data_IF_054056238686
#
_entry.id   IF_054056238686
#
_cell.length_a   1.000
_cell.length_b   1.000
_cell.length_c   1.000
_cell.angle_alpha   90.00
_cell.angle_beta   90.00
_cell.angle_gamma   90.00
#
_symmetry.space_group_name_H-M   'P 1'
#
loop_
_entity.id
_entity.type
_entity.pdbx_description
1 polymer ?
#
# COMPACT_ATOMS: atom_id res chain seq x y z
N UNK A 1 -7.45 13.03 -2.52
CA UNK A 1 -6.76 11.83 -1.58
C UNK A 1 -5.93 11.88 -0.90
N UNK A 2 -4.74 12.19 -1.49
CA UNK A 2 -3.69 12.67 -1.19
C UNK A 2 -3.43 13.89 -0.42
N UNK A 3 -4.13 15.12 -0.97
CA UNK A 3 -4.84 15.98 -0.37
C UNK A 3 -4.94 16.34 0.94
N UNK A 4 -6.14 15.43 1.51
CA UNK A 4 -6.39 14.75 2.88
C UNK A 4 -5.72 14.36 3.91
N UNK A 5 -4.62 13.39 3.46
CA UNK A 5 -3.63 12.79 4.17
C UNK A 5 -2.37 13.97 4.62
N UNK A 6 -2.58 14.48 3.51
CA UNK A 6 -1.56 15.81 3.10
C UNK A 6 -2.07 16.91 4.31
N UNK A 7 -2.83 17.51 4.15
CA UNK A 7 -3.60 18.61 5.32
C UNK A 7 -3.78 18.08 6.22
N UNK A 8 -4.09 16.96 6.98
CA UNK A 8 -3.59 16.72 8.77
C UNK A 8 -2.46 16.83 9.00
N UNK A 9 -0.97 16.25 8.05
CA UNK A 9 0.16 15.17 8.26
C UNK A 9 0.83 16.33 7.99
N UNK A 10 1.76 17.07 7.78
CA UNK A 10 3.09 17.73 7.38
C UNK A 10 4.45 16.56 6.91
N UNK A 11 4.43 16.05 8.07
CA UNK A 11 5.46 14.88 7.11
C UNK A 11 5.26 13.83 6.28
N UNK A 12 3.71 14.11 5.70
CA UNK A 12 3.06 13.07 4.74
C UNK A 12 3.83 13.10 3.59
N UNK A 13 3.92 14.47 2.52
CA UNK A 13 4.46 14.86 1.74
C UNK A 13 6.06 14.63 1.62
N UNK A 14 6.88 14.73 2.65
CA UNK A 14 8.25 14.48 2.74
C UNK A 14 8.82 13.23 2.94
N UNK A 15 7.56 12.47 3.85
CA UNK A 15 7.68 11.31 3.50
C UNK A 15 7.68 10.22 2.30
N UNK A 16 6.76 10.94 0.95
CA UNK A 16 6.90 10.25 -0.01
C UNK A 16 7.84 10.31 -0.40
N UNK A 17 8.21 11.26 -0.87
CA UNK A 17 9.48 12.21 -1.81
C UNK A 17 10.49 11.29 -1.27
N UNK A 18 10.87 11.05 0.40
CA UNK A 18 12.09 10.54 0.89
C UNK A 18 11.60 8.52 0.68
N UNK A 19 10.29 7.82 0.44
CA UNK A 19 10.40 6.18 -0.16
C UNK A 19 10.57 6.43 -1.45
N UNK A 20 10.16 7.72 -2.47
CA UNK A 20 10.25 7.53 -4.16
C UNK A 20 12.13 6.74 -3.61
N UNK A 21 12.57 8.33 -3.04
CA UNK A 21 13.96 8.23 -3.34
C UNK A 21 14.56 6.62 -2.55
N UNK A 22 13.98 6.28 -1.42
CA UNK A 22 14.61 5.11 -0.95
C UNK A 22 14.38 3.59 -2.14
N UNK A 23 13.60 3.71 -2.97
CA UNK A 23 13.14 2.75 -4.04
C UNK A 23 13.87 2.88 -5.40
N UNK A 24 13.63 3.80 -5.65
CA UNK A 24 15.39 4.75 -6.70
C UNK A 24 16.17 3.99 -6.35
N UNK A 25 16.98 4.14 -5.39
CA UNK A 25 18.30 4.08 -4.53
C UNK A 25 18.74 2.25 -5.05
N UNK A 26 17.14 1.85 -4.43
CA UNK A 26 17.46 0.20 -4.65
C UNK A 26 17.14 -0.45 -6.06
N UNK A 27 16.95 0.42 -7.21
CA UNK A 27 16.96 0.30 -8.37
C UNK A 27 15.16 -0.52 -8.70
N UNK A 28 14.14 -0.56 -8.21
CA UNK A 28 13.05 -0.77 -7.74
C UNK A 28 11.79 0.25 -8.62
N UNK A 29 12.52 1.52 -9.31
CA UNK A 29 11.34 2.26 -9.36
C UNK A 29 10.61 1.64 -10.67
N UNK A 30 10.85 1.29 -11.61
CA UNK A 30 10.58 0.29 -13.20
C UNK A 30 9.16 -0.08 -12.25
N UNK A 31 9.24 -0.89 -11.29
CA UNK A 31 8.59 -2.01 -10.58
C UNK A 31 7.03 -1.07 -9.86
N UNK A 32 7.36 -0.06 -9.06
CA UNK A 32 6.64 0.91 -8.45
C UNK A 32 6.26 1.91 -8.72
N UNK A 33 5.24 2.16 -9.38
CA UNK A 33 4.81 3.59 -9.79
C UNK A 33 4.58 4.34 -9.03
N UNK A 34 4.51 5.88 -8.89
CA UNK A 34 4.20 6.66 -8.06
C UNK A 34 3.32 6.63 -7.04
N UNK A 35 2.17 6.66 -7.87
CA UNK A 35 0.89 5.97 -7.01
C UNK A 35 0.69 5.46 -6.25
N UNK A 36 1.32 3.88 -6.21
CA UNK A 36 1.85 3.06 -5.10
C UNK A 36 2.67 3.39 -3.99
N UNK A 37 3.28 4.15 -3.96
CA UNK A 37 4.32 4.98 -3.38
C UNK A 37 3.60 5.95 -2.12
N UNK A 38 2.57 6.85 -3.08
CA UNK A 38 1.85 7.52 -2.25
C UNK A 38 0.75 6.81 -1.42
N UNK A 39 -0.01 5.67 -1.94
CA UNK A 39 -0.85 4.74 -1.29
C UNK A 39 0.16 3.69 0.00
N UNK A 40 1.31 3.62 0.04
CA UNK A 40 1.76 2.95 0.57
C UNK A 40 1.79 4.33 2.02
N UNK A 41 2.64 4.94 1.75
CA UNK A 41 2.71 6.78 2.55
C UNK A 41 1.67 6.69 2.93
N UNK A 42 0.04 6.83 2.76
CA UNK A 42 -1.01 6.78 2.97
C UNK A 42 -1.57 5.92 4.09
N UNK A 43 -1.55 4.34 3.84
CA UNK A 43 -1.27 3.86 4.58
C UNK A 43 -0.47 3.72 6.08
N UNK A 44 0.57 3.69 5.90
CA UNK A 44 1.32 4.67 7.17
C UNK A 44 1.21 5.45 8.32
N UNK A 45 0.25 6.33 7.39
CA UNK A 45 -0.20 8.00 8.02
C UNK A 45 -1.66 7.17 8.69
N UNK A 46 -2.23 6.04 8.05
CA UNK A 46 -4.08 5.84 7.96
C UNK A 46 -3.86 5.14 8.87
N UNK A 47 -3.53 4.99 10.61
CA UNK A 47 -3.34 3.66 11.97
C UNK A 47 -4.77 3.31 11.66
N UNK A 48 -5.12 2.00 11.67
CA UNK A 48 -5.78 1.20 12.74
C UNK A 48 -4.53 0.76 14.35
N UNK A 49 -3.28 1.54 13.92
CA UNK A 49 -2.57 0.93 15.43
C UNK A 49 -2.31 1.89 16.67
N UNK A 50 -2.29 1.50 17.74
CA UNK A 50 -2.09 2.27 18.88
C UNK A 50 -1.32 3.44 18.51
N UNK A 51 -0.27 3.68 17.19
CA UNK A 51 0.55 4.63 17.35
C UNK A 51 0.06 6.03 16.59
N UNK A 52 0.19 6.85 17.12
CA UNK A 52 -0.24 8.28 16.55
C UNK A 52 0.47 8.31 15.33
N UNK A 53 -0.28 9.55 14.25
CA UNK A 53 0.63 9.01 12.64
C UNK A 53 2.29 10.06 12.69
N UNK A 54 3.27 9.66 12.10
CA UNK A 54 4.27 9.62 11.85
C UNK A 54 4.33 11.11 11.86
N UNK A 55 5.32 11.88 12.77
CA UNK A 55 5.74 13.34 13.18
C UNK A 55 6.72 13.86 12.30
N UNK A 56 7.50 12.81 11.36
CA UNK A 56 8.92 13.05 10.97
C UNK A 56 9.18 12.47 9.47
N UNK A 57 9.69 12.78 8.45
CA UNK A 57 9.86 12.14 6.95
C UNK A 57 10.44 10.67 7.44
N UNK A 58 11.38 10.73 8.31
CA UNK A 58 12.29 9.19 8.33
C UNK A 58 10.99 8.52 9.03
N UNK A 59 10.44 8.76 10.69
CA UNK A 59 9.18 8.61 11.08
C UNK A 59 8.22 7.31 10.01
N UNK A 60 7.76 8.36 9.14
CA UNK A 60 7.34 8.01 8.31
C UNK A 60 7.73 6.83 7.34
N UNK A 61 8.99 7.00 6.41
CA UNK A 61 9.48 5.92 5.88
C UNK A 61 9.71 4.60 6.19
N UNK A 62 10.25 4.83 7.64
CA UNK A 62 10.33 3.08 8.54
C UNK A 62 8.64 2.83 8.62
N UNK A 63 7.74 3.99 8.94
CA UNK A 63 6.49 3.07 8.84
C UNK A 63 6.07 2.18 7.57
N UNK A 64 6.88 2.64 6.49
CA UNK A 64 6.17 2.36 4.88
C UNK A 64 7.12 0.90 4.91
N UNK A 65 8.29 1.00 5.23
CA UNK A 65 9.30 0.12 5.27
C UNK A 65 9.11 -1.46 6.22
N UNK A 66 8.49 -0.66 7.49
CA UNK A 66 7.61 -2.15 8.42
C UNK A 66 6.54 -2.65 7.21
N UNK A 67 5.81 -1.70 6.69
CA UNK A 67 4.33 -2.18 6.19
C UNK A 67 5.00 -3.09 4.61
N UNK A 68 5.91 -2.79 4.51
CA UNK A 68 6.86 -3.49 2.84
C UNK A 68 7.15 -4.68 3.71
N UNK A 69 7.83 -4.97 5.00
CA UNK A 69 7.95 -6.32 5.41
C UNK A 69 7.04 -7.07 5.76
N UNK A 70 6.26 -6.35 6.50
CA UNK A 70 5.28 -7.49 7.99
C UNK A 70 3.92 -7.67 6.74
N UNK A 71 2.90 -6.52 6.45
CA UNK A 71 2.02 -7.14 4.99
C UNK A 71 1.98 -8.80 4.47
N UNK A 72 0.90 -9.47 5.18
CA UNK A 72 1.36 -10.32 4.35
C UNK A 72 0.66 -9.90 3.11
N UNK A 73 1.41 -9.82 1.91
CA UNK A 73 0.87 -9.38 0.61
C UNK A 73 -0.35 -11.04 -0.07
N UNK A 74 0.71 -11.99 0.09
CA UNK A 74 0.41 -13.18 -0.31
C UNK A 74 -1.24 -13.68 -0.06
N UNK A 75 -1.57 -13.32 1.08
CA UNK A 75 -2.85 -13.65 1.90
C UNK A 75 -4.10 -12.62 2.18
N UNK A 76 -3.05 -11.08 2.14
CA UNK A 76 -4.68 -9.96 2.03
C UNK A 76 -3.83 -9.29 1.08
N UNK A 77 -5.55 -8.30 0.32
CA UNK A 77 -5.44 -6.86 -0.01
C UNK A 77 -4.99 -5.83 0.98
N UNK A 78 -3.47 -4.81 0.50
CA UNK A 78 -3.65 -3.31 1.42
C UNK A 78 -4.92 -3.08 0.97
N UNK A 79 -5.67 -2.86 1.85
CA UNK A 79 -7.24 -1.58 1.86
C UNK A 79 -6.40 -0.32 2.34
N UNK A 80 -6.13 0.37 1.35
CA UNK A 80 -6.38 1.73 2.10
C UNK A 80 -7.02 2.87 2.23
N UNK A 81 -7.67 3.50 3.28
CA UNK A 81 -8.94 4.31 3.32
C UNK A 81 -8.14 5.80 4.38
N UNK A 82 -7.60 6.23 3.57
CA UNK A 82 -7.48 7.63 4.28
C UNK A 82 -8.39 8.91 5.24
N UNK A 83 -9.76 8.46 4.31
CA UNK A 83 -10.98 9.58 4.62
C UNK A 83 -11.50 8.82 5.71
N UNK A 84 -11.61 7.34 5.41
CA UNK A 84 -12.35 6.25 6.87
C UNK A 84 -13.94 7.08 6.39
N UNK A 85 -13.98 6.85 5.31
CA UNK A 85 -15.44 6.95 4.24
C UNK A 85 -15.67 5.94 3.86
N UNK A 86 -14.98 4.59 3.52
CA UNK A 86 -15.38 3.10 2.49
C UNK A 86 -16.08 2.47 3.64
N UNK A 87 -17.20 2.32 2.85
CA UNK A 87 -18.61 1.63 4.10
C UNK A 87 -18.26 0.13 4.32
N UNK A 88 -18.43 -0.57 5.37
CA UNK A 88 -18.27 -2.24 5.54
C UNK A 88 -18.80 -2.43 5.04
N UNK A 89 -19.99 -2.61 4.31
CA UNK A 89 -20.44 -3.26 2.86
C UNK A 89 -19.50 -3.16 1.73
N UNK A 90 -19.14 -1.90 1.20
CA UNK A 90 -18.14 -2.10 0.02
C UNK A 90 -16.73 -2.55 0.19
N UNK A 91 -16.19 -2.47 1.64
CA UNK A 91 -14.98 -3.13 1.90
C UNK A 91 -14.80 -4.68 1.72
N UNK A 92 -16.58 -5.01 2.25
CA UNK A 92 -16.36 -6.44 2.31
C UNK A 92 -16.74 -6.85 0.34
N UNK A 93 -17.32 -5.95 0.10
CA UNK A 93 -17.34 -6.14 -1.37
C UNK A 93 -16.13 -6.42 -2.11
N UNK A 94 -15.18 -5.38 -2.09
CA UNK A 94 -13.79 -5.66 -2.53
C UNK A 94 -13.02 -6.48 -1.91
N UNK A 95 -13.05 -6.94 -0.74
CA UNK A 95 -12.17 -8.19 -0.36
C UNK A 95 -12.84 -9.22 -1.43
N UNK A 96 -14.27 -9.88 -1.72
CA UNK A 96 -14.78 -11.33 -2.06
C UNK A 96 -14.55 -10.90 -3.44
N UNK A 97 -14.58 -9.82 -4.22
CA UNK A 97 -14.13 -9.39 -5.21
C UNK A 97 -11.95 -9.86 -5.63
N UNK A 98 -11.46 -9.54 -4.85
CA UNK A 98 -10.40 -9.75 -4.53
C UNK A 98 -10.06 -10.71 -4.79
N UNK A 99 -10.82 -11.89 -3.55
CA UNK A 99 -10.26 -13.07 -3.82
C UNK A 99 -11.05 -13.92 -4.86
N UNK A 100 -11.68 -13.92 -5.41
CA UNK A 100 -11.93 -14.37 -6.75
C UNK A 100 -11.10 -14.12 -8.25
N UNK A 101 -10.70 -12.68 -8.38
CA UNK A 101 -9.80 -12.43 -8.53
C UNK A 101 -8.37 -13.83 -8.57
N UNK A 102 -7.67 -13.56 -6.87
CA UNK A 102 -7.07 -14.65 -7.18
C UNK A 102 -7.37 -16.24 -7.45
N UNK A 103 -8.10 -16.64 -6.82
CA UNK A 103 -8.60 -17.91 -7.49
C UNK A 103 -8.68 -18.24 -8.78
N UNK A 104 -8.40 -17.17 -9.93
CA UNK A 104 -8.78 -17.38 -11.10
C UNK A 104 -7.33 -17.38 -11.76
N UNK A 105 -6.89 -16.32 -10.87
CA UNK A 105 -5.21 -16.36 -11.25
C UNK A 105 -4.04 -17.47 -10.73
N UNK A 106 -4.41 -18.00 -10.05
CA UNK A 106 -3.95 -19.15 -9.58
C UNK A 106 -4.32 -20.46 -10.38
N UNK A 107 -4.29 -20.56 -11.59
CA UNK A 107 -5.12 -21.68 -12.52
C UNK A 107 -4.07 -21.62 -13.79
N UNK A 108 -3.31 -21.07 -14.51
CA UNK A 108 -2.27 -20.74 -15.46
C UNK A 108 -1.42 -21.63 -15.72
N UNK A 109 -1.44 -22.72 -15.24
CA UNK A 109 -0.61 -24.06 -15.27
C UNK A 109 -0.34 -23.92 -17.10
N UNK A 110 0.90 -23.91 -16.88
CA UNK A 110 1.69 -24.25 -18.05
C UNK A 110 1.17 -25.37 -19.10
N UNK A 111 0.40 -25.15 -20.02
CA UNK A 111 -0.13 -26.25 -21.00
C UNK A 111 0.71 -25.97 -22.11
N UNK A 112 2.61 -26.30 -22.39
CA UNK A 112 2.95 -26.38 -23.04
C UNK A 112 3.80 -27.66 -22.99
N UNK A 113 2.63 -28.65 -23.98
CA UNK A 113 2.54 -30.10 -23.87
C UNK A 113 3.06 -30.33 -25.34
N UNK A 114 4.24 -30.36 -26.02
CA UNK A 114 4.79 -30.75 -27.28
C UNK A 114 4.18 -32.10 -28.12
N UNK A 115 3.31 -31.68 -29.32
CA UNK A 115 3.20 -32.11 -30.06
C UNK A 115 3.73 -32.33 -31.17
#
# INVERSE_FOLDING_TARGET
LVELVAGGNPAYAPTVRLAARWISCHMLSPHFPHEAVELLAAAAFSAPSALPPPASRVAGLLRVLQLLAEHPWHARPLVVDPARELPAATRAALLRAYDERRRVGGGVGCKDGRG
#
